data_IF_180833044905
#
_entry.id   IF_180833044905
#
_cell.length_a   1.000
_cell.length_b   1.000
_cell.length_c   1.000
_cell.angle_alpha   90.00
_cell.angle_beta   90.00
_cell.angle_gamma   90.00
#
_symmetry.space_group_name_H-M   'P 1'
#
loop_
_entity.id
_entity.type
_entity.pdbx_description
1 polymer ?
#
# COMPACT_ATOMS: atom_id res chain seq x y z
N UNK A 1 -18.94 4.08 11.50
CA UNK A 1 -18.31 4.97 10.00
C UNK A 1 -19.15 4.91 9.21
N UNK A 2 -18.96 5.49 8.48
CA UNK A 2 -19.80 6.26 7.10
C UNK A 2 -20.11 4.92 6.12
N UNK A 3 -21.37 4.72 5.83
CA UNK A 3 -21.45 4.18 5.15
C UNK A 3 -20.72 4.54 3.19
N UNK A 4 -20.04 3.44 2.95
CA UNK A 4 -19.28 3.96 1.89
C UNK A 4 -20.20 3.54 0.33
N UNK A 5 -19.84 5.08 -0.44
CA UNK A 5 -20.57 4.08 -1.78
C UNK A 5 -19.63 3.35 -2.63
N UNK A 6 -20.63 2.90 -3.27
CA UNK A 6 -20.22 1.64 -4.51
C UNK A 6 -18.96 2.01 -4.90
N UNK A 7 -18.91 3.42 -5.46
CA UNK A 7 -17.65 3.50 -5.88
C UNK A 7 -16.41 3.54 -5.20
N UNK A 8 -16.34 4.19 -3.74
CA UNK A 8 -15.25 4.26 -2.72
C UNK A 8 -15.29 2.71 -2.07
N UNK A 9 -16.00 2.06 -2.13
CA UNK A 9 -15.69 -0.07 -2.09
C UNK A 9 -14.77 -0.43 -3.13
N UNK A 10 -14.83 0.19 -4.46
CA UNK A 10 -14.24 -0.53 -5.26
C UNK A 10 -13.02 0.39 -5.17
N UNK A 11 -12.82 1.58 -5.08
CA UNK A 11 -11.22 2.36 -5.05
C UNK A 11 -10.69 1.81 -4.13
N UNK A 12 -11.36 1.29 -2.54
CA UNK A 12 -10.58 0.77 -1.77
C UNK A 12 -10.14 -0.43 -1.83
N UNK A 13 -10.97 -1.40 -2.79
CA UNK A 13 -10.64 -2.70 -2.98
C UNK A 13 -9.14 -2.90 -4.25
N UNK A 14 -8.94 -1.89 -5.18
CA UNK A 14 -8.22 -1.45 -5.96
C UNK A 14 -6.86 -1.17 -5.46
N UNK A 15 -7.12 -0.16 -4.65
CA UNK A 15 -5.85 0.33 -3.58
C UNK A 15 -5.35 -1.04 -2.29
N UNK A 16 -6.19 -1.71 -2.29
CA UNK A 16 -5.91 -2.90 -1.19
C UNK A 16 -4.93 -4.05 -2.64
N UNK A 17 -5.31 -4.30 -3.23
CA UNK A 17 -4.74 -5.15 -4.41
C UNK A 17 -3.91 -4.27 -4.98
N UNK A 18 -3.43 -3.18 -5.17
CA UNK A 18 -2.37 -2.44 -5.87
C UNK A 18 -1.39 -2.45 -4.36
N UNK A 19 -1.58 -2.14 -3.39
CA UNK A 19 -0.69 -1.81 -2.40
C UNK A 19 -0.04 -3.15 -1.93
N UNK A 20 -0.78 -4.58 -1.66
CA UNK A 20 -0.34 -6.11 -1.19
C UNK A 20 0.90 -6.54 -2.49
N UNK A 21 0.51 -6.15 -4.21
CA UNK A 21 1.51 -6.54 -4.81
C UNK A 21 2.70 -5.95 -4.92
N UNK A 22 2.77 -4.48 -4.82
CA UNK A 22 4.01 -3.60 -4.03
C UNK A 22 4.50 -4.16 -3.20
N UNK A 23 3.95 -4.75 -2.06
CA UNK A 23 4.43 -5.15 -0.58
C UNK A 23 5.61 -6.11 -1.29
N UNK A 24 4.68 -6.97 -2.21
CA UNK A 24 5.10 -8.85 -2.65
C UNK A 24 6.40 -9.00 -3.75
N UNK A 25 5.95 -7.61 -4.55
CA UNK A 25 7.23 -7.71 -5.50
C UNK A 25 8.36 -6.71 -4.69
N UNK A 26 8.62 -6.34 -3.63
CA UNK A 26 9.35 -4.85 -2.44
C UNK A 26 9.94 -6.36 -1.94
N UNK A 27 9.26 -7.32 -1.44
CA UNK A 27 10.07 -8.91 -0.70
C UNK A 27 10.59 -9.89 -2.14
N UNK A 28 10.59 -9.88 -3.07
CA UNK A 28 11.07 -10.16 -4.06
C UNK A 28 12.37 -8.96 -4.42
N UNK A 29 12.59 -8.18 -4.53
CA UNK A 29 13.71 -7.32 -4.69
C UNK A 29 14.49 -6.83 -3.52
N UNK A 30 14.49 -7.62 -2.42
CA UNK A 30 15.03 -7.42 -1.02
C UNK A 30 15.82 -8.74 -1.52
N UNK A 31 14.97 -9.79 -2.13
CA UNK A 31 16.05 -11.42 -2.30
C UNK A 31 17.05 -11.22 -3.31
N UNK A 32 16.83 -10.03 -4.24
CA UNK A 32 17.72 -9.45 -5.41
C UNK A 32 18.95 -8.43 -4.62
N UNK A 33 18.83 -8.40 -3.34
CA UNK A 33 19.60 -7.27 -3.45
C UNK A 33 19.61 -6.08 -3.62
N UNK A 34 18.10 -5.21 -4.38
CA UNK A 34 17.78 -3.92 -5.09
C UNK A 34 17.13 -3.31 -4.30
N UNK A 35 18.01 -2.87 -3.49
CA UNK A 35 17.64 -2.07 -2.40
C UNK A 35 16.63 -0.79 -2.91
N UNK A 36 17.07 0.13 -3.44
CA UNK A 36 16.61 1.21 -4.16
C UNK A 36 15.34 0.89 -5.07
N UNK A 37 15.03 -0.23 -5.30
CA UNK A 37 13.87 -0.70 -6.09
C UNK A 37 12.41 -1.28 -4.81
N UNK A 38 13.12 -1.87 -3.85
CA UNK A 38 12.71 -2.03 -2.76
C UNK A 38 11.78 -1.07 -1.91
N UNK A 39 12.56 0.16 -1.94
CA UNK A 39 12.17 1.75 -1.20
C UNK A 39 10.86 1.93 -1.97
N UNK A 40 11.15 2.03 -3.49
CA UNK A 40 10.14 2.76 -4.39
C UNK A 40 8.57 2.13 -4.45
N UNK A 41 9.17 0.59 -4.30
CA UNK A 41 8.15 -0.14 -4.05
C UNK A 41 7.11 -0.27 -2.48
N UNK A 42 7.87 0.11 -1.51
CA UNK A 42 7.24 0.29 -0.04
C UNK A 42 6.81 1.38 0.11
N UNK A 43 7.13 2.67 -0.56
CA UNK A 43 6.55 3.94 -0.62
C UNK A 43 5.17 4.05 -0.90
N UNK A 44 5.00 2.90 -2.30
CA UNK A 44 3.70 2.86 -3.09
C UNK A 44 2.82 2.18 -1.93
N UNK A 45 3.60 1.26 -1.41
CA UNK A 45 2.30 0.11 -0.77
C UNK A 45 1.72 0.63 0.16
N UNK A 46 2.45 1.27 1.39
CA UNK A 46 2.52 2.20 2.35
C UNK A 46 1.60 3.17 2.08
N UNK A 47 1.57 4.35 1.24
CA UNK A 47 0.74 5.40 0.48
C UNK A 47 -1.12 4.97 0.00
N UNK A 48 -1.07 3.99 -0.20
CA UNK A 48 -2.09 2.76 -0.69
C UNK A 48 -2.82 2.58 0.29
N UNK A 49 -2.00 2.00 1.55
CA UNK A 49 -2.66 1.31 2.26
C UNK A 49 -3.11 2.48 3.80
N UNK A 50 -2.63 3.67 3.70
CA UNK A 50 -2.87 5.08 4.45
C UNK A 50 -4.01 5.77 3.60
N UNK A 51 -4.20 5.82 1.98
CA UNK A 51 -5.06 6.28 1.27
C UNK A 51 -6.60 5.31 1.27
N UNK A 52 -6.38 4.38 1.76
CA UNK A 52 -7.38 3.30 1.91
C UNK A 52 -8.13 3.31 3.15
N UNK A 53 -7.36 4.01 4.77
CA UNK A 53 -7.88 4.23 6.05
C UNK A 53 -8.31 5.18 5.66
N UNK A 54 -7.66 6.40 4.68
CA UNK A 54 -8.70 8.07 4.75
C UNK A 54 -10.01 7.88 3.93
N UNK A 55 -9.77 7.12 2.97
CA UNK A 55 -11.14 6.92 2.23
C UNK A 55 -12.07 5.94 3.11
N UNK A 56 -12.09 5.46 3.58
CA UNK A 56 -12.42 4.73 4.86
C UNK A 56 -13.22 5.30 6.20
N UNK A 57 -12.91 6.54 6.10
CA UNK A 57 -13.31 8.17 6.87
C UNK A 57 -14.06 8.65 6.01
N UNK A 58 -13.98 8.70 4.49
CA UNK A 58 -14.67 9.54 3.65
C UNK A 58 -13.81 11.03 3.67
N UNK A 59 -12.07 10.73 3.60
CA UNK A 59 -10.99 11.98 3.00
C UNK A 59 -10.34 11.07 2.27
N UNK A 60 -10.12 11.87 1.31
CA UNK A 60 -9.35 11.66 0.11
C UNK A 60 -8.34 12.49 0.45
N UNK A 61 -7.02 11.72 0.34
CA UNK A 61 -5.49 12.54 0.36
C UNK A 61 -5.15 12.69 -0.90
N UNK A 62 -4.50 13.80 -0.64
CA UNK A 62 -3.75 14.05 -2.36
C UNK A 62 -2.51 14.78 -1.98
N UNK A 63 -1.24 14.20 -2.85
CA UNK A 63 -0.29 14.23 -2.48
C UNK A 63 0.63 13.16 -1.79
N UNK A 64 1.68 13.39 -1.45
CA UNK A 64 2.55 12.87 -0.22
C UNK A 64 2.80 13.25 0.96
N UNK A 65 2.59 14.59 1.08
CA UNK A 65 2.55 15.35 1.95
C UNK A 65 1.58 14.87 3.29
N UNK A 66 0.14 15.08 2.57
CA UNK A 66 -0.83 14.91 2.95
C UNK A 66 -1.07 13.42 3.66
N UNK A 67 -0.71 12.22 2.73
CA UNK A 67 -0.20 10.97 3.29
C UNK A 67 0.54 10.70 4.44
N UNK A 68 1.54 11.42 4.27
CA UNK A 68 2.57 11.29 5.91
C UNK A 68 1.89 11.98 7.02
N UNK A 69 1.42 13.40 6.73
CA UNK A 69 0.56 13.52 7.98
C UNK A 69 -0.65 12.90 8.59
N UNK A 70 -1.22 12.98 7.50
CA UNK A 70 -2.65 11.41 8.10
C UNK A 70 -2.05 10.46 9.08
N UNK A 71 -0.92 9.63 8.10
CA UNK A 71 -0.35 8.72 9.06
C UNK A 71 0.30 8.76 10.16
N UNK A 72 1.04 9.98 10.54
CA UNK A 72 1.20 10.40 12.09
C UNK A 72 0.37 10.46 12.54
N UNK A 73 -0.89 11.23 11.85
CA UNK A 73 -1.91 11.28 12.77
C UNK A 73 -2.63 10.32 13.44
N UNK A 74 -2.65 9.28 12.88
CA UNK A 74 -3.44 7.92 12.75
C UNK A 74 -2.77 6.96 13.87
N UNK A 75 -0.81 6.99 13.78
CA UNK A 75 -0.44 6.28 14.68
C UNK A 75 -0.36 7.23 15.85
N UNK A 76 -0.80 8.26 15.96
CA UNK A 76 -0.81 8.59 17.60
C UNK A 76 -2.22 8.29 18.27
N UNK A 77 -3.21 8.76 17.69
CA UNK A 77 -4.52 7.96 18.10
C UNK A 77 -4.52 6.46 17.72
N UNK A 78 -4.08 5.99 17.42
CA UNK A 78 -4.59 4.07 17.25
C UNK A 78 -3.16 3.97 18.66
N UNK A 79 -2.15 4.62 18.73
CA UNK A 79 -0.74 4.71 19.74
C UNK A 79 -0.21 3.57 18.84
N UNK A 80 -0.27 3.76 17.90
CA UNK A 80 0.52 2.72 17.23
C UNK A 80 1.80 3.24 16.28
N UNK A 81 2.94 2.89 16.75
CA UNK A 81 4.23 3.55 16.88
C UNK A 81 4.87 2.71 15.22
N UNK A 82 4.25 1.96 14.46
CA UNK A 82 4.64 1.03 13.41
C UNK A 82 4.24 2.33 12.57
N UNK A 83 3.01 2.21 12.74
CA UNK A 83 2.14 3.18 11.74
C UNK A 83 2.90 4.67 11.86
N UNK A 84 3.33 5.55 12.97
CA UNK A 84 3.13 6.64 12.98
C UNK A 84 4.78 6.70 12.59
N UNK A 85 5.98 5.89 12.32
CA UNK A 85 7.21 6.03 12.29
C UNK A 85 7.69 5.70 10.82
N UNK A 86 6.95 4.74 10.56
CA UNK A 86 7.08 3.94 9.05
C UNK A 86 7.55 4.93 7.99
N UNK A 87 6.90 5.94 7.73
CA UNK A 87 7.52 7.08 6.75
C UNK A 87 8.94 7.57 6.64
N UNK A 88 9.01 7.76 8.21
CA UNK A 88 10.23 8.56 8.49
C UNK A 88 11.48 7.35 8.49
N UNK A 89 10.68 6.66 8.63
CA UNK A 89 11.72 5.00 8.90
C UNK A 89 11.91 5.11 7.53
N UNK A 90 11.36 4.57 6.16
CA UNK A 90 11.86 4.42 5.05
C UNK A 90 12.23 5.81 4.25
N UNK A 91 12.22 7.13 4.54
CA UNK A 91 12.75 7.79 4.26
C UNK A 91 14.18 7.84 4.41
N UNK A 92 14.84 6.96 5.23
CA UNK A 92 15.98 7.19 5.58
C UNK A 92 16.44 5.67 4.84
N UNK A 93 15.82 4.78 4.33
CA UNK A 93 16.20 3.38 3.74
C UNK A 93 17.18 3.90 2.80
N UNK A 94 17.36 4.49 1.95
CA UNK A 94 18.06 4.75 1.20
C UNK A 94 19.62 4.98 1.63
N UNK A 95 19.53 6.21 2.09
CA UNK A 95 20.58 6.02 3.02
C UNK A 95 21.55 4.82 3.61
N UNK A 96 20.54 3.82 4.55
CA UNK A 96 20.82 3.01 4.75
C UNK A 96 21.49 2.04 3.77
N UNK A 97 20.51 1.78 2.36
CA UNK A 97 20.89 0.58 2.26
C UNK A 97 22.71 1.44 1.35
N UNK A 98 22.60 2.47 1.14
CA UNK A 98 24.18 2.77 0.17
C UNK A 98 25.03 2.15 1.55
N UNK A 99 25.13 2.60 3.19
CA UNK A 99 25.90 2.34 3.81
C UNK A 99 26.30 0.83 4.04
N UNK A 100 25.21 -0.07 3.78
CA UNK A 100 25.16 -1.93 3.54
C UNK A 100 25.69 -1.96 2.19
N UNK A 101 25.50 -1.68 1.02
CA UNK A 101 26.11 -1.74 -0.21
C UNK A 101 28.16 -1.14 -0.12
N UNK A 102 28.31 -0.39 0.60
CA UNK A 102 29.80 0.19 0.74
C UNK A 102 30.13 -0.91 1.68
N UNK A 103 29.10 -1.92 2.61
CA UNK A 103 29.94 -2.81 3.70
C UNK A 103 30.00 -1.71 5.32
N UNK A 104 29.93 -0.71 5.27
CA UNK A 104 29.64 0.03 6.66
C UNK A 104 28.67 -0.10 7.79
N UNK A 105 27.60 -0.62 7.59
CA UNK A 105 26.64 -1.59 8.20
C UNK A 105 26.40 -2.60 8.11
N UNK A 106 25.69 -3.34 9.15
CA UNK A 106 25.16 -5.13 8.52
C UNK A 106 23.72 -4.60 7.50
N UNK A 107 23.14 -5.81 7.01
CA UNK A 107 22.05 -5.69 6.36
C UNK A 107 21.11 -6.31 7.20
N UNK A 108 21.06 -6.31 8.43
CA UNK A 108 20.20 -6.45 9.52
C UNK A 108 19.18 -5.23 9.69
N UNK A 109 20.04 -3.91 9.02
CA UNK A 109 19.18 -2.73 9.71
C UNK A 109 18.11 -2.82 9.11
N UNK A 110 18.19 -2.98 7.57
CA UNK A 110 16.83 -2.82 5.92
C UNK A 110 16.52 -3.82 6.41
N UNK A 111 16.81 -5.32 7.10
CA UNK A 111 15.84 -6.11 7.60
C UNK A 111 14.82 -5.57 8.52
N UNK A 112 15.33 -4.86 9.10
CA UNK A 112 14.33 -4.44 10.69
C UNK A 112 13.27 -3.31 10.24
N UNK A 113 13.51 -2.53 9.11
CA UNK A 113 12.79 -1.44 8.27
C UNK A 113 11.85 -2.25 7.65
N UNK A 114 11.76 -3.18 6.61
CA UNK A 114 11.15 -3.90 6.39
C UNK A 114 10.20 -4.73 7.23
N UNK A 115 10.46 -5.02 8.39
CA UNK A 115 9.28 -5.50 9.13
C UNK A 115 8.34 -4.51 9.30
N UNK A 116 9.15 -3.48 10.08
CA UNK A 116 8.37 -2.41 10.60
C UNK A 116 7.80 -1.60 9.82
N UNK A 117 7.98 -1.77 8.52
CA UNK A 117 7.30 -1.03 7.19
C UNK A 117 6.20 -1.97 6.92
N UNK A 118 6.54 -3.38 6.35
CA UNK A 118 5.28 -4.29 6.69
C UNK A 118 4.20 -4.64 7.33
N UNK A 119 4.58 -4.45 8.65
CA UNK A 119 3.94 -4.63 10.09
C UNK A 119 2.93 -3.12 9.73
N UNK A 120 3.29 -2.09 9.37
CA UNK A 120 2.40 -1.05 9.38
C UNK A 120 1.37 -1.00 8.36
N UNK A 121 1.87 -1.59 7.22
CA UNK A 121 0.58 -1.88 5.81
C UNK A 121 -0.27 -2.59 6.71
N UNK A 122 -0.19 -3.86 7.31
CA UNK A 122 -0.94 -4.83 7.77
C UNK A 122 -1.61 -4.37 8.89
N UNK A 123 -1.37 -3.12 9.65
CA UNK A 123 -1.77 -2.47 10.75
C UNK A 123 -2.70 -1.45 10.12
N UNK A 124 -2.41 -0.81 9.05
CA UNK A 124 -3.51 0.10 8.40
C UNK A 124 -4.60 -0.59 7.67
N UNK A 125 -4.55 -2.04 6.85
CA UNK A 125 -5.24 -2.67 5.90
C UNK A 125 -6.04 -3.04 7.19
N UNK A 126 -5.82 -3.57 8.42
CA UNK A 126 -6.86 -3.60 9.27
C UNK A 126 -7.73 -2.96 10.02
N UNK A 127 -7.21 -1.08 10.08
CA UNK A 127 -7.91 -0.25 10.62
C UNK A 127 -8.95 0.29 9.58
N UNK A 128 -8.33 -0.29 8.24
CA UNK A 128 -9.43 0.04 6.99
C UNK A 128 -10.85 -0.58 7.24
N UNK A 129 -11.69 -0.01 6.46
CA UNK A 129 -13.52 -0.77 5.81
C UNK A 129 -12.52 -1.91 5.50
N UNK A 130 -13.58 -2.95 6.08
CA UNK A 130 -13.48 -4.16 5.57
C UNK A 130 -11.91 -5.20 6.25
N UNK A 131 -11.64 -4.97 7.16
CA UNK A 131 -10.65 -5.48 8.14
C UNK A 131 -10.27 -6.70 7.32
N UNK A 132 -9.07 -7.74 7.57
CA UNK A 132 -8.93 -9.21 7.16
C UNK A 132 -9.93 -9.58 5.73
N UNK A 133 -9.75 -8.91 5.19
CA UNK A 133 -9.72 -8.80 3.47
C UNK A 133 -8.68 -9.59 2.68
N UNK A 134 -7.96 -9.53 3.07
CA UNK A 134 -6.95 -10.26 2.70
C UNK A 134 -6.97 -11.86 3.43
N UNK A 135 -7.67 -11.98 4.60
CA UNK A 135 -8.12 -14.03 4.70
C UNK A 135 -9.07 -14.16 3.91
N UNK A 136 -9.98 -13.18 3.51
CA UNK A 136 -11.04 -13.59 2.48
C UNK A 136 -10.55 -13.89 1.31
N UNK A 137 -9.58 -13.06 0.94
CA UNK A 137 -8.73 -13.12 -0.24
C UNK A 137 -8.37 -14.32 -0.56
N UNK A 138 -7.30 -14.86 0.06
CA UNK A 138 -6.57 -15.72 0.47
C UNK A 138 -7.63 -17.05 0.45
N UNK A 139 -8.60 -16.88 1.05
CA UNK A 139 -9.61 -17.63 1.39
C UNK A 139 -10.60 -18.28 -0.15
N UNK A 140 -10.13 -17.30 -1.05
CA UNK A 140 -10.88 -17.22 -2.28
C UNK A 140 -12.64 -17.14 -2.58
N UNK A 141 -12.75 -16.06 -1.20
CA UNK A 141 -14.15 -15.99 -1.01
C UNK A 141 -14.55 -14.68 -1.68
N UNK A 142 -13.33 -13.70 -3.01
CA UNK A 142 -13.91 -12.99 -3.88
C UNK A 142 -13.25 -13.38 -4.79
N UNK A 143 -14.41 -13.50 -5.64
CA UNK A 143 -14.21 -13.40 -7.13
C UNK A 143 -13.38 -12.13 -7.64
N UNK A 144 -12.49 -12.29 -8.30
CA UNK A 144 -11.54 -11.32 -8.95
C UNK A 144 -12.97 -10.41 -9.42
N UNK A 145 -12.53 -8.93 -9.17
CA UNK A 145 -13.56 -7.88 -9.77
C UNK A 145 -13.32 -7.79 -11.30
N UNK A 146 -14.42 -8.58 -12.08
CA UNK A 146 -14.68 -8.35 -13.23
C UNK A 146 -13.96 -7.48 -13.89
N UNK A 147 -13.22 -6.95 -14.55
CA UNK A 147 -12.50 -6.22 -15.37
C UNK A 147 -13.63 -5.43 -16.55
N UNK A 148 -13.98 -4.18 -16.49
CA UNK A 148 -14.68 -3.97 -17.20
C UNK A 148 -14.52 -4.11 -18.88
N UNK A 149 -15.04 -5.14 -19.58
CA UNK A 149 -15.04 -5.58 -20.56
C UNK A 149 -16.86 -4.53 -20.94
N UNK A 150 -16.40 -3.45 -21.18
CA UNK A 150 -17.54 -2.40 -22.39
C UNK A 150 -16.59 -1.95 -23.42
N UNK A 151 -16.29 -3.19 -24.44
CA UNK A 151 -15.82 -2.25 -25.66
C UNK A 151 -17.43 -2.43 -26.37
N UNK A 152 -18.26 -1.92 -25.99
CA UNK A 152 -19.31 -1.75 -27.13
C UNK A 152 -18.93 -1.66 -28.43
N UNK A 153 -19.52 -2.08 -29.22
CA UNK A 153 -19.32 -2.51 -30.74
C UNK A 153 -19.99 -1.14 -31.23
N UNK A 154 -19.77 0.00 -32.71
CA UNK A 154 -20.82 0.59 -33.40
C UNK A 154 -20.18 1.36 -33.59
N UNK A 155 -19.87 1.35 -35.07
CA UNK A 155 -20.14 1.69 -36.65
C UNK A 155 -19.45 1.16 -37.59
N UNK A 156 -20.16 0.60 -38.77
CA UNK A 156 -19.60 0.07 -39.76
C UNK A 156 -20.90 -0.07 -40.42
N UNK A 157 -22.04 0.78 -40.86
CA UNK A 157 -22.42 0.83 -42.00
C UNK A 157 -22.20 0.66 -43.26
N UNK A 158 -22.69 -0.75 -43.78
CA UNK A 158 -22.25 -1.07 -45.18
C UNK A 158 -23.30 -0.29 -46.29
N UNK A 159 -23.23 -0.40 -47.29
CA UNK A 159 -23.44 0.39 -48.90
C UNK A 159 -23.53 1.75 -48.73
N UNK A 160 -22.83 2.04 -50.16
CA UNK A 160 -23.40 2.12 -51.44
C UNK A 160 -21.97 1.30 -52.50
#
# INVERSE_FOLDING_TARGET
MPELTKKDENRLLRYRGQSLRLLQDAMDEVRASRWDRCEELLWGSLTLAVKGVALGQGKELDGLKAVEAYALELGQEHRDRRIRESFTKLSSFGETAEKVRESRIRADHLVQTLEDVTGAVERLWNLAPGGDLLSALLRGEMDEPDQPGELEEMDGGLLK
#
